data_IF_302284236866
#
_entry.id   IF_302284236866
#
_cell.length_a   1.000
_cell.length_b   1.000
_cell.length_c   1.000
_cell.angle_alpha   90.00
_cell.angle_beta   90.00
_cell.angle_gamma   90.00
#
_symmetry.space_group_name_H-M   'P 1'
#
loop_
_entity.id
_entity.type
_entity.pdbx_description
1 polymer ?
#
# COMPACT_ATOMS: atom_id res chain seq x y z
N UNK A 1 -7.28 -14.80 4.04
CA UNK A 1 -8.23 -13.54 3.83
C UNK A 1 -6.89 -13.52 2.57
N UNK A 2 -8.28 -12.48 1.64
CA UNK A 2 -7.73 -11.80 0.15
C UNK A 2 -7.89 -10.49 0.42
N UNK A 3 -6.63 -9.50 0.79
CA UNK A 3 -6.29 -8.22 1.19
C UNK A 3 -6.92 -7.31 -0.18
N UNK A 4 -7.48 -6.42 -0.14
CA UNK A 4 -7.97 -5.47 -1.16
C UNK A 4 -8.23 -3.97 -0.24
N UNK A 5 -7.07 -3.46 -0.38
CA UNK A 5 -7.17 -1.91 0.41
C UNK A 5 -6.66 -0.73 -1.18
N UNK A 6 -7.78 0.05 -0.81
CA UNK A 6 -7.29 1.25 -2.14
C UNK A 6 -6.33 1.64 -1.32
N UNK A 7 -5.74 2.68 -2.17
CA UNK A 7 -4.60 3.53 -1.89
C UNK A 7 -4.23 4.36 -0.36
N UNK A 8 -5.54 4.95 0.22
CA UNK A 8 -5.74 5.50 0.76
C UNK A 8 -6.54 4.57 2.16
N UNK A 9 -7.11 3.29 2.09
CA UNK A 9 -7.24 2.46 3.10
C UNK A 9 -5.81 2.36 3.66
N UNK A 10 -4.71 1.94 2.80
CA UNK A 10 -3.60 1.29 3.21
C UNK A 10 -2.64 2.39 3.66
N UNK A 11 -3.05 3.68 3.44
CA UNK A 11 -2.21 5.25 3.88
C UNK A 11 -3.12 5.17 5.21
N UNK A 12 -4.43 4.63 5.86
CA UNK A 12 -5.09 4.78 7.15
C UNK A 12 -4.14 4.20 8.08
N UNK A 13 -4.18 2.59 7.32
CA UNK A 13 -3.83 1.17 8.02
C UNK A 13 -2.04 1.59 8.94
N UNK A 14 -0.93 2.20 7.30
CA UNK A 14 0.28 2.19 7.57
C UNK A 14 0.24 3.39 8.42
N UNK A 15 -0.82 4.55 8.40
CA UNK A 15 -0.36 5.78 10.04
C UNK A 15 -0.92 5.01 11.02
N UNK A 16 -1.58 4.05 11.64
CA UNK A 16 -2.04 3.60 12.68
C UNK A 16 -0.72 2.32 13.34
N UNK A 17 -0.21 1.25 12.22
CA UNK A 17 0.43 1.02 12.92
C UNK A 17 1.94 1.70 13.14
N UNK A 18 2.63 2.52 12.20
CA UNK A 18 3.48 3.66 12.19
C UNK A 18 3.20 4.30 13.61
N UNK A 19 2.59 4.56 14.35
CA UNK A 19 1.98 5.41 15.20
C UNK A 19 1.82 4.34 16.28
N UNK A 20 1.33 3.18 16.54
CA UNK A 20 1.40 2.72 17.67
C UNK A 20 2.85 2.09 17.98
N UNK A 21 3.77 1.96 17.01
CA UNK A 21 5.58 1.71 17.65
C UNK A 21 6.07 2.75 18.21
N UNK A 22 5.54 4.39 16.80
CA UNK A 22 7.02 5.16 16.90
C UNK A 22 6.44 6.13 18.11
N UNK A 23 5.07 6.09 18.19
CA UNK A 23 4.48 7.12 19.25
C UNK A 23 3.34 6.46 20.14
N UNK A 24 3.83 5.71 21.15
CA UNK A 24 2.85 4.71 21.78
C UNK A 24 1.41 5.56 22.72
N UNK A 25 2.91 6.99 23.27
CA UNK A 25 1.90 7.79 24.20
C UNK A 25 0.63 8.21 23.58
N UNK A 26 0.72 8.32 22.05
CA UNK A 26 -0.53 9.29 21.68
C UNK A 26 -1.53 8.12 20.90
N UNK A 27 -1.08 6.71 20.99
CA UNK A 27 -2.08 5.69 20.48
C UNK A 27 -2.95 5.24 21.62
N UNK A 28 -4.24 4.85 21.34
CA UNK A 28 -4.76 4.92 20.27
C UNK A 28 -5.11 6.28 19.30
N UNK A 29 -5.18 6.63 18.01
CA UNK A 29 -5.32 7.93 17.61
C UNK A 29 -6.91 8.82 17.64
N UNK A 30 -7.54 9.61 17.58
CA UNK A 30 -8.62 9.84 17.26
C UNK A 30 -8.20 10.50 15.99
N UNK A 31 -9.33 10.80 14.95
CA UNK A 31 -9.70 11.06 13.74
C UNK A 31 -8.94 11.97 13.37
N UNK A 32 -8.38 13.17 13.96
CA UNK A 32 -7.23 14.30 13.72
C UNK A 32 -5.71 14.03 14.09
N UNK A 33 -5.72 12.73 14.68
CA UNK A 33 -4.56 12.19 15.25
C UNK A 33 -3.86 11.49 13.45
N UNK A 34 -4.93 10.67 13.12
CA UNK A 34 -5.05 9.94 11.79
C UNK A 34 -5.05 11.15 10.70
N UNK A 35 -5.70 11.88 10.28
CA UNK A 35 -5.64 12.67 9.42
C UNK A 35 -4.49 13.63 9.50
N UNK A 36 -3.82 13.95 10.05
CA UNK A 36 -2.70 14.48 10.64
C UNK A 36 -1.17 13.28 10.19
N UNK A 37 -1.58 12.49 10.77
CA UNK A 37 -0.50 11.13 10.01
C UNK A 37 -0.77 11.11 8.45
N UNK A 38 -1.82 10.62 7.98
CA UNK A 38 -1.63 10.74 6.45
C UNK A 38 -1.10 11.76 5.74
N UNK A 39 -1.38 12.88 6.54
CA UNK A 39 -1.53 14.28 5.46
C UNK A 39 0.52 14.80 5.59
N UNK A 40 1.15 13.97 6.83
CA UNK A 40 2.34 14.16 6.65
C UNK A 40 3.19 14.12 5.83
N UNK A 41 4.27 15.23 5.53
CA UNK A 41 5.38 15.97 4.16
C UNK A 41 6.53 14.67 4.80
N UNK A 42 6.56 13.84 5.93
CA UNK A 42 7.75 13.38 6.04
C UNK A 42 7.71 11.57 6.10
N UNK A 43 7.91 10.57 5.15
CA UNK A 43 7.94 9.18 5.62
C UNK A 43 6.54 9.11 4.92
N UNK A 44 6.09 9.75 3.40
CA UNK A 44 4.47 9.43 2.63
C UNK A 44 5.22 9.76 1.23
N UNK A 45 4.84 8.68 0.53
CA UNK A 45 4.72 8.61 -0.81
C UNK A 45 3.81 7.84 -1.41
N UNK A 46 3.32 8.70 -2.36
CA UNK A 46 2.61 10.33 -2.20
C UNK A 46 2.27 10.91 -1.16
N UNK A 47 2.77 11.77 -1.09
CA UNK A 47 2.45 13.00 -0.01
C UNK A 47 0.86 12.98 -0.54
N UNK A 48 -0.12 13.52 0.90
CA UNK A 48 -1.73 13.80 0.48
C UNK A 48 -2.18 14.53 1.34
N UNK A 49 -3.50 15.16 0.62
CA UNK A 49 -4.02 16.19 1.87
C UNK A 49 -5.34 15.61 1.59
N UNK A 50 -6.04 14.66 2.85
CA UNK A 50 -6.62 14.10 3.07
C UNK A 50 -8.07 15.10 3.70
N UNK A 51 -9.30 15.10 3.41
CA UNK A 51 -10.07 16.17 4.52
C UNK A 51 -10.48 14.85 5.43
N UNK A 52 -11.33 15.49 6.74
CA UNK A 52 -11.18 14.84 7.82
C UNK A 52 -12.40 14.31 7.60
N UNK A 53 -13.67 14.39 6.96
CA UNK A 53 -14.99 13.30 6.39
C UNK A 53 -14.00 12.59 5.10
N UNK A 54 -13.21 12.56 4.65
CA UNK A 54 -12.73 11.04 3.71
C UNK A 54 -12.28 10.74 4.65
N UNK A 55 -11.58 10.83 5.26
CA UNK A 55 -10.75 9.88 6.78
C UNK A 55 -11.51 9.29 7.54
N UNK A 56 -13.39 9.96 7.87
CA UNK A 56 -13.84 9.02 9.03
C UNK A 56 -14.68 8.22 8.04
N UNK A 57 -14.71 8.63 6.59
CA UNK A 57 -15.73 7.49 5.47
C UNK A 57 -14.88 6.11 5.78
N UNK A 58 -13.63 6.29 5.39
CA UNK A 58 -12.52 5.09 5.36
C UNK A 58 -12.10 4.27 7.12
N UNK A 59 -12.34 5.21 8.07
CA UNK A 59 -12.06 4.52 9.55
C UNK A 59 -13.41 3.98 9.50
N UNK A 60 -15.09 4.19 9.17
CA UNK A 60 -15.86 3.76 9.61
C UNK A 60 -15.92 2.63 8.31
N UNK A 61 -15.26 2.07 7.10
CA UNK A 61 -15.42 0.91 6.15
C UNK A 61 -14.14 0.11 6.98
N UNK A 62 -13.45 1.03 7.05
CA UNK A 62 -12.17 0.04 7.79
C UNK A 62 -12.86 -1.29 9.00
N UNK A 63 -13.41 -0.30 9.62
CA UNK A 63 -13.66 -0.96 11.29
C UNK A 63 -14.74 -1.60 11.06
N UNK A 64 -15.97 -1.15 9.87
CA UNK A 64 -16.83 -2.92 9.70
C UNK A 64 -16.15 -3.45 8.63
N UNK A 65 -14.95 -3.42 8.34
CA UNK A 65 -13.99 -4.92 7.74
C UNK A 65 -13.27 -5.30 8.75
N UNK A 66 -13.08 -4.69 9.79
CA UNK A 66 -12.62 -5.42 11.06
C UNK A 66 -11.15 -5.38 11.49
N UNK A 67 -10.54 -4.52 10.34
CA UNK A 67 -9.33 -3.95 10.45
C UNK A 67 -9.14 -3.03 11.54
N UNK A 68 -9.87 -2.35 12.21
CA UNK A 68 -9.45 -1.25 12.94
C UNK A 68 -10.90 -2.00 13.96
N UNK A 69 -10.32 -0.83 15.08
CA UNK A 69 -11.45 -1.21 16.50
C UNK A 69 -11.52 0.06 16.83
N UNK A 70 -12.56 0.72 16.85
CA UNK A 70 -13.21 1.96 18.28
C UNK A 70 -13.16 1.71 19.62
N UNK A 71 -12.23 2.73 19.91
CA UNK A 71 -12.23 2.79 21.76
C UNK A 71 -12.68 4.47 21.84
N UNK A 72 -13.56 3.91 22.82
CA UNK A 72 -14.26 4.62 23.92
C UNK A 72 -14.04 4.93 25.35
N UNK A 73 -13.80 5.52 25.91
CA UNK A 73 -13.70 5.19 27.09
C UNK A 73 -14.74 5.68 27.77
N UNK A 74 -14.93 5.38 29.33
CA UNK A 74 -15.77 6.01 29.75
C UNK A 74 -16.04 7.52 30.25
N UNK A 75 -16.81 8.18 30.14
CA UNK A 75 -16.25 9.86 30.25
C UNK A 75 -15.67 10.56 29.15
N UNK A 76 -15.44 9.56 28.38
CA UNK A 76 -14.31 10.21 27.22
C UNK A 76 -15.07 10.77 25.44
N UNK A 77 -15.41 11.14 25.35
CA UNK A 77 -16.32 11.78 24.36
C UNK A 77 -15.58 11.48 22.95
N UNK A 78 -14.47 11.73 23.08
CA UNK A 78 -13.76 11.49 22.02
C UNK A 78 -13.20 10.02 21.47
N UNK A 79 -13.69 9.17 20.07
CA UNK A 79 -13.11 8.26 19.54
C UNK A 79 -12.23 8.09 18.93
N UNK A 80 -11.43 7.32 19.67
CA UNK A 80 -10.38 6.91 19.15
C UNK A 80 -10.20 5.55 18.39
N UNK A 81 -9.11 5.05 17.52
CA UNK A 81 -9.00 4.31 16.42
C UNK A 81 -7.56 3.38 16.79
N UNK A 82 -8.20 1.87 17.02
CA UNK A 82 -6.96 0.82 17.09
C UNK A 82 -6.90 0.30 16.04
N UNK A 83 -5.62 -0.04 15.49
CA UNK A 83 -5.34 -1.04 14.53
C UNK A 83 -5.95 -2.55 14.78
N UNK A 84 -6.07 -3.68 14.26
CA UNK A 84 -6.60 -4.83 14.23
C UNK A 84 -6.04 -5.76 13.28
N UNK A 85 -5.48 -5.18 11.85
CA UNK A 85 -4.80 -5.54 11.28
C UNK A 85 -3.97 -6.80 11.30
N UNK A 86 -3.25 -6.46 12.57
CA UNK A 86 -2.37 -7.69 12.64
C UNK A 86 -2.02 -7.34 13.91
N UNK A 87 -1.47 -9.08 13.84
CA UNK A 87 -1.57 -9.03 15.77
C UNK A 87 -2.41 -8.59 17.03
N UNK A 88 -3.54 -8.90 16.44
CA UNK A 88 -4.75 -8.66 17.53
C UNK A 88 -5.06 -10.08 17.84
N UNK A 89 -6.15 -9.99 19.06
CA UNK A 89 -6.53 -11.49 20.09
C UNK A 89 -7.19 -12.51 19.11
N UNK A 90 -7.59 -12.09 17.91
CA UNK A 90 -8.87 -13.25 16.89
C UNK A 90 -8.51 -12.84 15.94
N UNK A 91 -7.23 -12.06 15.33
CA UNK A 91 -6.97 -12.22 14.25
C UNK A 91 -5.64 -12.92 13.71
N UNK A 92 -5.77 -13.91 12.73
CA UNK A 92 -4.84 -15.58 11.81
C UNK A 92 -3.30 -14.22 11.71
N UNK A 93 -3.65 -13.16 11.12
CA UNK A 93 -2.40 -12.46 10.90
C UNK A 93 -1.82 -11.68 11.84
N UNK A 94 -0.55 -12.65 11.97
CA UNK A 94 0.53 -12.52 13.17
C UNK A 94 2.13 -12.33 12.60
N UNK A 95 2.46 -11.19 12.59
CA UNK A 95 3.94 -10.17 12.18
C UNK A 95 4.78 -9.85 13.33
N UNK A 96 6.17 -10.39 12.78
CA UNK A 96 6.93 -9.53 13.77
C UNK A 96 7.35 -8.50 13.89
N UNK A 97 8.09 -7.87 15.00
CA UNK A 97 8.28 -6.18 14.34
C UNK A 97 9.21 -6.11 13.56
N UNK A 98 9.90 -6.92 13.13
CA UNK A 98 10.29 -6.72 11.57
C UNK A 98 9.76 -6.62 10.60
N UNK A 99 9.09 -7.40 10.53
CA UNK A 99 7.71 -7.31 9.48
C UNK A 99 6.78 -6.23 9.33
N UNK A 100 6.32 -6.12 10.50
CA UNK A 100 5.28 -4.55 10.82
C UNK A 100 6.14 -3.56 10.56
N UNK A 101 7.63 -3.65 10.95
CA UNK A 101 8.31 -2.24 10.45
C UNK A 101 7.95 -2.27 8.74
N UNK A 102 8.60 -3.56 8.06
CA UNK A 102 8.73 -3.08 6.79
C UNK A 102 7.34 -3.30 5.83
N UNK A 103 6.35 -3.39 6.19
CA UNK A 103 4.55 -3.92 5.44
C UNK A 103 4.63 -2.39 5.54
N UNK A 104 4.89 -1.95 7.05
CA UNK A 104 3.96 -0.27 7.21
C UNK A 104 4.63 0.60 6.49
N UNK A 105 6.11 0.33 6.34
CA UNK A 105 6.87 1.36 5.42
C UNK A 105 6.44 1.14 3.67
N UNK A 106 6.27 0.19 3.70
CA UNK A 106 5.99 -0.58 2.20
C UNK A 106 4.12 0.23 2.07
N UNK A 107 3.16 0.04 2.69
CA UNK A 107 2.15 1.02 2.84
C UNK A 107 2.49 2.64 2.46
N UNK A 108 3.23 2.97 3.57
CA UNK A 108 3.42 4.30 3.53
C UNK A 108 3.74 5.01 2.51
N UNK A 109 4.55 3.78 1.91
CA UNK A 109 5.68 4.75 1.13
C UNK A 109 5.93 3.93 -0.58
N UNK A 110 5.14 3.11 -0.63
CA UNK A 110 4.98 1.82 -1.71
C UNK A 110 6.57 0.83 -1.95
N UNK A 111 6.69 1.19 -3.39
CA UNK A 111 7.78 0.26 -3.68
C UNK A 111 9.25 0.76 -3.10
N UNK A 112 9.95 -0.21 -2.66
CA UNK A 112 11.68 0.27 -1.62
C UNK A 112 12.12 -0.63 -2.59
N UNK A 113 13.96 -0.21 -2.49
CA UNK A 113 14.94 -1.67 -2.01
C UNK A 113 14.96 -1.66 -0.61
N UNK A 114 15.60 -3.30 -0.68
CA UNK A 114 16.04 -3.61 1.18
C UNK A 114 17.05 -2.40 1.30
N UNK A 115 17.73 -1.57 0.89
CA UNK A 115 18.97 -1.16 1.45
C UNK A 115 17.99 0.43 1.69
N UNK A 116 17.16 0.98 1.13
CA UNK A 116 15.79 1.60 1.80
C UNK A 116 15.03 1.59 2.51
N UNK A 117 14.62 0.35 2.82
CA UNK A 117 13.63 0.20 3.75
C UNK A 117 15.01 -0.20 5.06
N UNK A 118 15.77 -0.26 5.28
CA UNK A 118 16.46 -0.92 6.36
C UNK A 118 16.58 0.62 7.14
N UNK A 119 16.56 1.90 6.60
CA UNK A 119 17.24 3.39 7.25
C UNK A 119 15.59 3.60 7.57
N UNK A 120 14.79 3.41 6.49
CA UNK A 120 13.30 4.04 6.36
C UNK A 120 12.26 3.51 7.54
N UNK A 121 12.77 1.92 8.11
CA UNK A 121 11.75 1.34 9.04
C UNK A 121 12.62 0.89 10.53
N UNK A 122 13.85 1.71 10.05
CA UNK A 122 14.49 1.56 11.80
C UNK A 122 13.86 1.95 12.73
N UNK A 123 12.82 3.31 12.78
CA UNK A 123 12.14 3.90 13.89
C UNK A 123 11.20 3.01 14.54
N UNK A 124 10.77 1.88 13.64
CA UNK A 124 9.85 0.72 14.11
C UNK A 124 10.20 -0.44 14.17
N UNK A 125 11.34 -0.96 13.87
CA UNK A 125 12.20 -1.39 14.29
C UNK A 125 14.03 -1.46 13.43
N UNK A 126 14.76 -2.22 14.15
CA UNK A 126 16.66 -1.74 14.38
C UNK A 126 16.75 -3.23 13.96
N UNK A 127 16.96 -3.28 12.73
CA UNK A 127 17.44 -4.00 11.63
C UNK A 127 19.25 -4.20 12.08
N UNK A 128 19.96 -5.61 12.58
CA UNK A 128 21.22 -5.86 12.58
C UNK A 128 21.67 -5.79 11.47
N UNK A 129 21.66 -5.94 10.16
CA UNK A 129 22.60 -5.99 9.09
C UNK A 129 21.48 -6.05 7.80
N UNK A 130 22.30 -5.97 6.78
CA UNK A 130 20.65 -6.25 5.48
C UNK A 130 20.73 -7.73 5.46
N UNK A 131 20.88 -8.10 5.41
CA UNK A 131 20.51 -9.68 5.26
C UNK A 131 19.27 -9.55 6.04
N UNK A 132 19.29 -9.26 7.60
CA UNK A 132 18.02 -9.46 8.29
C UNK A 132 16.69 -8.91 7.52
N UNK A 133 17.05 -7.83 6.72
CA UNK A 133 15.84 -6.84 6.00
C UNK A 133 15.67 -8.23 5.37
N UNK A 134 16.40 -8.64 4.27
CA UNK A 134 16.31 -9.54 3.03
C UNK A 134 15.73 -10.83 3.57
N UNK A 135 16.01 -11.23 4.17
CA UNK A 135 15.55 -12.73 5.08
C UNK A 135 13.62 -12.43 5.40
N UNK A 136 13.74 -11.03 6.55
CA UNK A 136 12.10 -11.15 6.42
C UNK A 136 11.68 -10.58 5.37
N UNK A 137 12.03 -10.14 4.41
CA UNK A 137 11.01 -9.77 2.75
C UNK A 137 10.64 -11.28 2.19
N UNK A 138 11.78 -11.99 2.30
CA UNK A 138 11.56 -12.93 1.98
C UNK A 138 10.97 -14.03 2.54
N UNK A 139 10.88 -14.53 3.84
CA UNK A 139 9.53 -14.89 4.68
C UNK A 139 8.42 -14.32 4.19
N UNK A 140 8.27 -12.98 4.12
CA UNK A 140 6.78 -12.30 3.78
C UNK A 140 6.57 -12.61 2.97
N UNK A 141 7.64 -13.50 1.73
CA UNK A 141 7.02 -13.87 0.41
C UNK A 141 6.36 -14.85 0.15
N UNK A 142 7.21 -15.83 1.11
CA UNK A 142 7.03 -17.34 0.87
C UNK A 142 6.60 -18.07 2.13
N UNK A 143 5.59 -16.93 2.86
CA UNK A 143 4.38 -17.24 3.81
C UNK A 143 3.09 -18.26 3.57
N UNK A 144 2.99 -19.35 4.31
CA UNK A 144 2.15 -20.27 3.88
C UNK A 144 0.65 -19.69 3.98
N UNK A 145 0.24 -18.65 4.75
CA UNK A 145 -0.71 -18.04 5.18
C UNK A 145 -1.26 -16.76 3.97
N UNK A 146 -0.18 -16.78 2.96
CA UNK A 146 -0.09 -16.07 2.21
C UNK A 146 1.04 -14.79 1.75
N UNK A 147 1.55 -14.92 0.58
CA UNK A 147 2.94 -14.21 0.06
C UNK A 147 2.18 -12.60 0.47
N UNK A 148 2.54 -11.66 1.44
CA UNK A 148 2.46 -10.04 1.77
C UNK A 148 3.12 -9.14 1.10
N UNK A 149 4.41 -9.74 0.33
CA UNK A 149 5.15 -8.53 -0.44
C UNK A 149 5.29 -9.88 -1.71
N UNK A 150 5.88 -8.84 -2.87
CA UNK A 150 6.60 -9.66 -3.90
C UNK A 150 7.71 -8.30 -4.39
N UNK A 151 8.89 -9.52 -4.86
CA UNK A 151 9.98 -8.70 -5.41
C UNK A 151 9.45 -8.45 -6.89
N UNK A 152 9.54 -6.96 -6.96
CA UNK A 152 9.48 -6.41 -8.68
C UNK A 152 11.15 -6.89 -9.38
N UNK A 153 10.65 -6.70 -10.61
CA UNK A 153 11.93 -6.66 -11.73
C UNK A 153 12.65 -5.57 -11.21
N UNK A 154 14.25 -5.53 -11.53
CA UNK A 154 14.60 -5.01 -11.39
C UNK A 154 14.61 -3.87 -12.55
N UNK A 155 15.10 -2.47 -12.52
CA UNK A 155 14.95 -1.45 -12.94
C UNK A 155 16.09 -1.09 -14.18
N UNK A 156 16.24 -0.79 -15.29
CA UNK A 156 17.25 -1.03 -16.06
C UNK A 156 18.71 -0.01 -15.52
N UNK A 157 19.96 -0.47 -15.04
CA UNK A 157 21.02 0.08 -14.51
C UNK A 157 21.00 0.18 -13.34
N UNK A 158 19.70 0.12 -12.57
CA UNK A 158 19.61 -0.63 -10.81
C UNK A 158 19.97 -1.81 -10.65
N UNK A 159 21.10 -1.87 -9.07
CA UNK A 159 21.75 -3.23 -8.81
C UNK A 159 20.50 -3.73 -7.85
N UNK A 160 19.78 -3.27 -7.44
CA UNK A 160 19.04 -4.01 -6.30
C UNK A 160 17.16 -4.13 -7.26
N UNK A 161 16.70 -4.78 -6.67
CA UNK A 161 15.11 -4.72 -6.66
C UNK A 161 14.29 -4.49 -5.85
N UNK A 162 13.55 -3.47 -5.84
CA UNK A 162 12.31 -3.16 -5.22
C UNK A 162 11.41 -4.25 -4.96
N UNK A 163 10.75 -4.20 -3.57
CA UNK A 163 9.47 -5.15 -2.85
C UNK A 163 8.58 -4.39 -2.92
N UNK A 164 7.38 -4.34 -2.88
CA UNK A 164 5.61 -4.16 -2.81
C UNK A 164 5.23 -4.81 -1.66
N UNK A 165 4.37 -4.44 -1.27
CA UNK A 165 3.21 -5.16 -0.62
C UNK A 165 1.98 -5.53 -1.57
N UNK A 166 1.36 -6.79 -1.02
CA UNK A 166 0.11 -7.50 -1.78
C UNK A 166 -1.15 -6.72 -1.17
N UNK A 167 -1.14 -5.92 -0.01
CA UNK A 167 -2.21 -5.86 0.54
C UNK A 167 -3.10 -4.74 0.09
N UNK A 168 -3.31 -4.05 -1.18
CA UNK A 168 -3.81 -3.71 -2.31
C UNK A 168 -4.18 -4.05 -3.44
N UNK A 169 -3.78 -5.23 -3.15
CA UNK A 169 -4.56 -6.34 -3.95
C UNK A 169 -2.74 -6.77 -5.32
N UNK A 170 -2.86 -7.74 -6.25
CA UNK A 170 -1.68 -7.72 -7.30
C UNK A 170 -1.30 -7.31 -8.04
N UNK A 171 -0.06 -6.98 -7.58
CA UNK A 171 0.90 -5.65 -8.63
C UNK A 171 1.13 -6.68 -9.80
N UNK A 172 0.83 -5.96 -10.95
CA UNK A 172 1.19 -6.55 -11.88
C UNK A 172 2.80 -6.85 -12.47
N UNK A 173 3.71 -7.80 -11.50
CA UNK A 173 4.74 -7.99 -11.94
C UNK A 173 4.76 -8.61 -13.05
N UNK A 174 5.26 -7.87 -13.90
CA UNK A 174 5.87 -8.07 -15.74
C UNK A 174 6.58 -9.07 -15.27
N UNK A 175 6.34 -10.08 -14.92
CA UNK A 175 7.88 -11.16 -14.79
C UNK A 175 9.46 -11.12 -15.25
N UNK A 176 10.33 -10.65 -14.62
CA UNK A 176 11.66 -10.14 -15.12
C UNK A 176 12.08 -11.10 -16.98
N UNK A 177 11.94 -10.11 -17.56
CA UNK A 177 12.72 -10.28 -18.58
C UNK A 177 14.00 -10.12 -18.47
N UNK A 178 14.55 -11.69 -18.27
CA UNK A 178 15.73 -12.34 -17.85
C UNK A 178 15.52 -12.93 -19.48
N UNK A 179 16.77 -12.81 -20.52
CA UNK A 179 16.91 -13.22 -21.58
C UNK A 179 15.67 -13.83 -22.69
N UNK A 180 15.30 -13.08 -23.22
CA UNK A 180 15.15 -13.11 -24.40
C UNK A 180 13.89 -11.72 -25.30
N UNK A 181 15.40 -11.52 -26.46
CA UNK A 181 15.10 -10.76 -27.38
C UNK A 181 13.59 -11.52 -27.73
N UNK A 182 12.35 -11.42 -27.90
CA UNK A 182 10.93 -11.75 -28.66
C UNK A 182 9.90 -12.50 -28.03
N UNK A 183 8.81 -12.40 -28.55
CA UNK A 183 8.17 -12.24 -29.62
C UNK A 183 7.06 -10.93 -28.54
N UNK A 184 7.44 -10.59 -27.42
CA UNK A 184 6.74 -9.57 -26.02
C UNK A 184 6.29 -7.76 -26.66
N UNK A 185 7.38 -7.59 -27.63
CA UNK A 185 7.33 -6.46 -28.36
C UNK A 185 6.81 -6.17 -29.30
N UNK A 186 6.13 -7.52 -30.06
CA UNK A 186 4.81 -7.18 -31.23
C UNK A 186 3.71 -7.83 -30.96
N UNK A 187 3.95 -8.25 -29.55
CA UNK A 187 2.24 -8.21 -28.50
C UNK A 187 2.07 -7.12 -28.26
N UNK A 188 2.87 -6.19 -27.61
CA UNK A 188 2.74 -4.76 -27.20
C UNK A 188 2.16 -3.78 -28.17
N UNK A 189 2.92 -4.01 -29.73
CA UNK A 189 2.80 -3.08 -30.72
C UNK A 189 1.33 -3.28 -31.28
N UNK A 190 1.04 -4.69 -31.52
CA UNK A 190 -0.32 -5.07 -32.10
C UNK A 190 -1.51 -4.47 -30.87
N UNK A 191 -1.31 -4.29 -29.52
CA UNK A 191 -2.49 -4.21 -29.10
C UNK A 191 -2.02 -2.47 -28.66
N UNK A 192 -1.78 -1.89 -28.92
CA UNK A 192 -1.20 -0.33 -28.92
C UNK A 192 -1.75 -0.29 -30.15
N UNK A 193 -1.74 -0.83 -31.25
CA UNK A 193 -2.63 -0.59 -32.67
C UNK A 193 -3.62 -0.38 -32.58
N UNK A 194 -4.39 -1.89 -32.00
CA UNK A 194 -5.58 -1.76 -31.27
C UNK A 194 -6.44 -1.06 -30.83
N UNK A 195 -5.78 -0.65 -29.57
CA UNK A 195 -6.35 0.55 -28.43
C UNK A 195 -6.25 2.13 -29.34
N UNK A 196 -5.15 2.42 -30.53
CA UNK A 196 -5.36 3.43 -30.94
C UNK A 196 -6.87 3.57 -32.03
N UNK A 197 -7.09 2.54 -32.57
CA UNK A 197 -7.83 2.17 -33.86
C UNK A 197 -9.13 2.61 -32.71
N UNK A 198 -9.52 1.98 -31.15
CA UNK A 198 -10.26 1.65 -30.79
C UNK A 198 -10.79 3.47 -30.41
N UNK A 199 -9.86 3.84 -29.73
CA UNK A 199 -9.84 5.16 -29.48
C UNK A 199 -10.10 6.12 -31.25
N UNK A 200 -9.99 6.34 -31.86
CA UNK A 200 -9.93 6.35 -32.99
C UNK A 200 -11.60 6.69 -33.47
N UNK A 201 -12.12 5.17 -33.58
CA UNK A 201 -12.97 5.18 -33.35
C UNK A 201 -14.74 5.75 -32.37
N UNK A 202 -14.40 5.84 -31.11
CA UNK A 202 -14.89 6.61 -30.05
C UNK A 202 -15.19 7.69 -29.94
N UNK A 203 -13.74 8.64 -30.46
CA UNK A 203 -13.52 9.55 -30.71
C UNK A 203 -14.68 10.55 -31.95
N UNK A 204 -14.66 9.36 -32.87
CA UNK A 204 -15.98 9.39 -34.52
C UNK A 204 -17.23 9.84 -33.70
N UNK A 205 -17.29 8.47 -33.08
CA UNK A 205 -18.24 8.45 -32.54
C UNK A 205 -19.10 9.72 -31.58
N UNK A 206 -18.23 9.94 -30.66
CA UNK A 206 -18.17 11.10 -30.13
C UNK A 206 -18.62 12.18 -30.96
N UNK A 207 -17.74 12.59 -32.03
CA UNK A 207 -18.08 13.50 -32.90
C UNK A 207 -19.45 13.93 -33.51
N UNK A 208 -19.88 13.07 -33.70
CA UNK A 208 -21.14 12.46 -34.30
C UNK A 208 -21.91 12.82 -33.63
N UNK A 209 -22.33 12.35 -32.56
CA UNK A 209 -23.29 12.37 -31.00
C UNK A 209 -22.66 13.80 -30.66
N UNK A 210 -21.77 14.56 -30.62
CA UNK A 210 -21.65 15.85 -30.24
C UNK A 210 -22.40 16.88 -31.24
N UNK A 211 -22.38 16.74 -32.53
CA UNK A 211 -22.78 17.15 -33.41
C UNK A 211 -24.51 16.91 -33.81
N UNK A 212 -25.14 16.20 -33.38
CA UNK A 212 -26.29 16.04 -33.17
C UNK A 212 -27.19 16.59 -31.72
N UNK A 213 -26.23 17.14 -30.82
CA UNK A 213 -26.68 17.66 -29.50
C UNK A 213 -26.49 19.11 -30.04
N UNK A 214 -25.95 19.33 -31.01
CA UNK A 214 -25.40 21.02 -31.06
C UNK A 214 -26.97 21.50 -32.01
N UNK A 215 -27.65 20.80 -32.37
CA UNK A 215 -28.81 20.89 -33.61
C UNK A 215 -30.44 21.08 -32.70
#
# INVERSE_FOLDING_TARGET
MKYQLSAVEARVIGCLLEKQVTTPEQYPLSINGVVTACNQKTNREPVMNLGEHDVQDILDALVKRHYLRTVSGFGNRVTKYEQRFCNSEFGDLKLTSAEVALITTLLLRGPQTPGELRGRAERMHQFTDMAEVERTLEHLATREDGPFVVRLPREPGKRESRFMHLFSGDVPVLAGVDDAEGPAADSLLARVEALEDEVAELKQRLHSLLAHLGD
#
